data_IF_536721656843
#
_entry.id   IF_536721656843
#
_cell.length_a   1.000
_cell.length_b   1.000
_cell.length_c   1.000
_cell.angle_alpha   90.00
_cell.angle_beta   90.00
_cell.angle_gamma   90.00
#
_symmetry.space_group_name_H-M   'P 1'
#
loop_
_entity.id
_entity.type
_entity.pdbx_description
1 polymer ?
#
# COMPACT_ATOMS: atom_id res chain seq x y z
N UNK A 1 -1.16 -6.19 -14.77
CA UNK A 1 -1.39 -5.84 -13.47
C UNK A 1 -2.84 -5.93 -12.79
N UNK A 2 -3.07 -5.85 -11.90
CA UNK A 2 -4.53 -6.04 -11.52
C UNK A 2 -4.21 -5.07 -10.65
N UNK A 3 -5.53 -3.83 -10.81
CA UNK A 3 -5.41 -2.60 -9.74
C UNK A 3 -6.67 -2.89 -8.79
N UNK A 4 -6.13 -3.03 -7.49
CA UNK A 4 -7.09 -3.23 -6.11
C UNK A 4 -7.39 -1.72 -5.76
N UNK A 5 -8.36 -1.69 -5.47
CA UNK A 5 -8.70 -0.52 -4.22
C UNK A 5 -8.97 -1.14 -3.14
N UNK A 6 -8.29 0.28 -1.97
CA UNK A 6 -8.58 -0.58 -1.17
C UNK A 6 -9.73 -0.76 0.21
N UNK A 7 -9.47 -1.98 0.10
CA UNK A 7 -10.73 -2.67 1.74
C UNK A 7 -11.54 -1.37 2.56
N UNK A 8 -10.52 -0.71 2.57
CA UNK A 8 -10.96 0.45 3.71
C UNK A 8 -9.85 1.49 4.03
N UNK A 9 -10.18 2.85 4.14
CA UNK A 9 -9.36 3.72 4.58
C UNK A 9 -9.24 4.49 6.20
N UNK A 10 -8.70 3.95 6.28
CA UNK A 10 -8.44 5.27 7.80
C UNK A 10 -7.64 6.42 7.84
N UNK A 11 -8.48 7.57 7.93
CA UNK A 11 -7.87 8.38 7.36
C UNK A 11 -8.50 9.60 8.89
N UNK A 12 -7.85 10.07 9.82
CA UNK A 12 -7.57 11.29 10.55
C UNK A 12 -6.73 12.60 10.38
N UNK A 13 -7.01 13.37 11.05
CA UNK A 13 -6.04 14.91 10.51
C UNK A 13 -4.27 14.23 10.04
N UNK A 14 -4.09 13.46 11.55
CA UNK A 14 -2.34 13.18 11.31
C UNK A 14 -2.34 11.76 10.72
N UNK A 15 -2.89 10.83 9.98
CA UNK A 15 -2.87 9.63 9.78
C UNK A 15 -3.79 9.47 8.23
N UNK A 16 -3.13 8.77 7.49
CA UNK A 16 -3.52 8.26 6.39
C UNK A 16 -3.04 6.51 6.08
N UNK A 17 -4.29 5.58 6.28
CA UNK A 17 -3.64 4.44 5.88
C UNK A 17 -5.05 3.47 5.12
N UNK A 18 -4.32 2.70 4.03
CA UNK A 18 -5.23 2.47 2.95
C UNK A 18 -4.67 0.94 3.26
N UNK A 19 -5.79 0.08 3.60
CA UNK A 19 -5.95 -1.23 3.91
C UNK A 19 -6.06 -2.06 3.04
N UNK A 20 -5.20 -3.16 2.00
CA UNK A 20 -5.82 -3.79 1.36
C UNK A 20 -5.40 -5.23 1.55
N UNK A 21 -7.10 -5.84 1.51
CA UNK A 21 -7.24 -6.95 2.12
C UNK A 21 -7.30 -7.83 0.70
N UNK A 22 -6.58 -9.51 1.03
CA UNK A 22 -6.29 -10.32 -0.13
C UNK A 22 -7.13 -11.58 0.50
N UNK A 23 -8.02 -12.06 -0.34
CA UNK A 23 -8.71 -13.49 -0.38
C UNK A 23 -8.36 -14.69 -0.61
N UNK A 24 -7.57 -14.51 -1.10
CA UNK A 24 -6.84 -15.70 -2.14
C UNK A 24 -5.04 -15.49 -2.74
N UNK A 25 -4.00 -15.37 -2.08
CA UNK A 25 -2.71 -14.89 -2.61
C UNK A 25 -1.94 -16.30 -3.45
N UNK A 26 -2.11 -16.25 -4.58
CA UNK A 26 -0.15 -16.88 -5.41
C UNK A 26 0.86 -16.70 -4.16
N UNK A 27 1.42 -17.60 -4.71
CA UNK A 27 3.26 -17.45 -4.20
C UNK A 27 3.37 -16.06 -5.23
N UNK A 28 4.69 -15.23 -4.61
CA UNK A 28 5.18 -14.61 -5.14
C UNK A 28 4.35 -13.32 -5.68
N UNK A 29 3.63 -12.64 -4.87
CA UNK A 29 3.42 -11.24 -5.34
C UNK A 29 3.76 -9.77 -4.70
N UNK A 30 3.95 -9.15 -5.80
CA UNK A 30 4.77 -7.74 -5.53
C UNK A 30 3.62 -6.38 -5.23
N UNK A 31 4.12 -5.96 -4.37
CA UNK A 31 3.69 -4.83 -4.38
C UNK A 31 4.12 -3.53 -5.39
N UNK A 32 3.64 -2.49 -6.27
CA UNK A 32 4.04 -1.54 -7.22
C UNK A 32 3.47 -0.10 -6.70
N UNK A 33 4.06 0.45 -5.70
CA UNK A 33 3.24 1.78 -5.42
C UNK A 33 3.98 3.02 -6.16
N UNK A 34 2.96 3.27 -7.09
CA UNK A 34 3.72 4.42 -8.18
C UNK A 34 3.17 6.04 -8.12
N UNK A 35 4.66 6.56 -7.27
CA UNK A 35 3.89 8.59 -7.38
C UNK A 35 3.91 8.55 -8.43
N UNK A 36 2.31 9.66 -8.36
CA UNK A 36 1.74 10.15 -9.11
C UNK A 36 3.02 11.43 -9.94
N UNK A 37 3.46 12.26 -8.67
CA UNK A 37 4.07 13.25 -9.31
C UNK A 37 6.06 13.15 -9.90
N UNK A 38 6.39 12.19 -9.17
CA UNK A 38 7.76 12.24 -9.61
C UNK A 38 8.15 10.58 -10.56
N UNK A 39 7.17 9.99 -11.01
CA UNK A 39 7.49 8.90 -11.50
C UNK A 39 8.18 7.92 -11.26
N UNK A 40 8.72 8.10 -9.83
CA UNK A 40 9.09 6.91 -8.97
C UNK A 40 8.53 6.10 -8.87
N UNK A 41 8.61 4.56 -8.68
CA UNK A 41 8.17 3.95 -8.34
C UNK A 41 8.57 2.95 -6.87
N UNK A 42 7.87 2.54 -5.61
CA UNK A 42 8.45 1.66 -4.75
C UNK A 42 7.67 0.57 -5.18
N UNK A 43 8.63 -0.59 -5.32
CA UNK A 43 8.07 -2.28 -5.46
C UNK A 43 8.65 -2.53 -4.39
N UNK A 44 7.87 -3.98 -3.81
CA UNK A 44 8.11 -4.69 -2.85
C UNK A 44 7.82 -6.26 -3.27
N UNK A 45 8.99 -6.89 -3.00
CA UNK A 45 8.50 -8.48 -2.57
C UNK A 45 7.54 -8.78 -1.45
N UNK A 46 6.42 -9.21 -1.51
CA UNK A 46 5.53 -9.74 -0.83
C UNK A 46 6.32 -10.99 -0.22
N UNK A 47 6.13 -11.33 1.38
CA UNK A 47 6.21 -12.84 1.48
C UNK A 47 5.27 -13.73 1.56
N UNK A 48 5.55 -15.06 1.54
CA UNK A 48 4.90 -15.85 0.65
C UNK A 48 3.47 -16.48 0.92
N UNK A 49 2.90 -15.76 2.80
CA UNK A 49 1.88 -15.81 3.40
C UNK A 49 1.48 -14.26 3.72
N UNK A 50 0.77 -13.87 3.23
CA UNK A 50 -0.07 -13.00 3.61
C UNK A 50 -1.65 -12.32 3.77
N UNK A 51 -2.27 -11.81 4.39
CA UNK A 51 -3.64 -11.87 4.14
C UNK A 51 -4.00 -10.35 3.57
N UNK A 52 -3.56 -9.29 4.30
CA UNK A 52 -3.49 -8.18 4.50
C UNK A 52 -1.81 -6.92 4.21
N UNK A 53 -2.70 -5.88 3.81
CA UNK A 53 -1.52 -4.91 3.25
C UNK A 53 -1.77 -3.42 3.72
N UNK A 54 -1.23 -2.79 4.52
CA UNK A 54 -1.44 -1.56 5.04
C UNK A 54 -0.36 -0.55 4.05
N UNK A 55 -0.90 0.80 3.92
CA UNK A 55 -0.10 1.16 3.17
C UNK A 55 -0.21 2.95 4.09
N UNK A 56 0.83 3.04 4.76
CA UNK A 56 0.84 4.46 5.30
C UNK A 56 1.26 6.02 4.43
N UNK A 57 0.19 7.23 4.37
CA UNK A 57 0.59 8.14 4.19
C UNK A 57 2.00 8.89 4.55
N UNK A 58 2.68 9.44 4.04
CA UNK A 58 3.21 10.45 4.94
C UNK A 58 2.20 12.06 5.51
N UNK A 59 1.92 12.57 6.35
CA UNK A 59 1.19 14.07 7.09
C UNK A 59 2.30 14.80 6.37
N UNK A 60 3.66 14.68 6.37
CA UNK A 60 4.43 16.04 5.86
C UNK A 60 4.44 16.67 4.55
N UNK A 61 3.54 15.24 3.58
CA UNK A 61 3.48 15.88 2.07
C UNK A 61 2.08 16.27 1.61
N UNK A 62 1.07 15.91 3.24
CA UNK A 62 -0.24 16.14 2.73
C UNK A 62 -0.63 14.65 2.08
N UNK A 63 -0.32 13.66 3.00
CA UNK A 63 -0.59 12.13 2.04
C UNK A 63 -0.56 12.09 0.90
N UNK A 64 0.59 12.37 0.16
CA UNK A 64 0.64 12.50 -1.40
C UNK A 64 1.68 11.94 -1.63
N UNK A 65 2.56 10.69 -0.27
CA UNK A 65 3.73 10.14 -0.76
C UNK A 65 3.44 8.72 0.48
N UNK A 66 3.75 7.76 -0.16
CA UNK A 66 3.73 6.53 0.55
C UNK A 66 4.89 6.37 2.00
N UNK A 67 4.92 6.71 2.97
CA UNK A 67 6.05 6.45 4.02
C UNK A 67 6.19 4.87 4.41
N UNK A 68 5.34 4.09 4.47
CA UNK A 68 5.23 2.84 4.91
C UNK A 68 4.54 1.54 4.11
N UNK A 69 4.95 0.49 3.87
CA UNK A 69 4.00 -0.86 3.58
C UNK A 69 4.42 -1.51 4.52
N UNK A 70 3.31 -2.41 5.02
CA UNK A 70 3.44 -3.54 5.87
C UNK A 70 2.53 -4.12 5.36
N UNK A 71 2.74 -5.68 5.62
CA UNK A 71 2.31 -6.47 4.67
C UNK A 71 2.35 -8.24 5.58
N UNK A 72 1.36 -8.46 6.06
CA UNK A 72 1.40 -9.87 7.35
C UNK A 72 0.03 -10.52 6.92
#
# INVERSE_FOLDING_TARGET
MVYQAPSNTNRTKRTKIEVYDFSSISEDVWISCLYRDTSQSLTQRLPKKFARCEVAYDEKTGFRSVKKVSCF
#
